data_IF_700813543836
#
_entry.id   IF_700813543836
#
_cell.length_a   1.000
_cell.length_b   1.000
_cell.length_c   1.000
_cell.angle_alpha   90.00
_cell.angle_beta   90.00
_cell.angle_gamma   90.00
#
_symmetry.space_group_name_H-M   'P 1'
#
loop_
_entity.id
_entity.type
_entity.pdbx_description
1 polymer ?
#
# COMPACT_ATOMS: atom_id res chain seq x y z
N UNK A 1 -20.26 25.44 18.68
CA UNK A 1 -19.16 25.27 17.55
C UNK A 1 -17.65 24.56 17.73
N UNK A 2 -17.67 23.33 17.38
CA UNK A 2 -18.22 22.56 16.79
C UNK A 2 -17.91 21.08 17.24
N UNK A 3 -18.58 19.95 16.86
CA UNK A 3 -18.58 18.84 17.51
C UNK A 3 -18.19 18.17 16.42
N UNK A 4 -16.90 18.15 15.68
CA UNK A 4 -16.31 17.19 15.05
C UNK A 4 -16.04 15.64 15.65
N UNK A 5 -16.20 14.73 14.81
CA UNK A 5 -16.08 13.03 15.19
C UNK A 5 -13.72 12.74 15.07
N UNK A 6 -13.84 12.49 16.10
CA UNK A 6 -12.29 12.29 16.48
C UNK A 6 -11.72 10.28 16.39
N UNK A 7 -10.91 10.40 15.40
CA UNK A 7 -10.70 8.80 15.27
C UNK A 7 -9.31 9.23 14.70
N UNK A 8 -8.31 8.93 15.39
CA UNK A 8 -7.05 8.44 14.93
C UNK A 8 -6.36 7.09 15.33
N UNK A 9 -5.35 6.73 15.00
CA UNK A 9 -4.52 5.48 14.95
C UNK A 9 -3.01 6.57 15.32
N UNK A 10 -2.30 5.94 16.49
CA UNK A 10 -1.27 6.03 16.88
C UNK A 10 -0.25 5.02 17.25
N UNK A 11 0.75 5.24 17.14
CA UNK A 11 2.10 4.13 17.36
C UNK A 11 2.30 3.17 16.16
N UNK A 12 2.19 3.84 14.86
CA UNK A 12 2.86 3.20 13.48
C UNK A 12 4.18 3.87 13.22
N UNK A 13 5.10 3.31 14.12
CA UNK A 13 6.41 4.48 14.01
C UNK A 13 7.00 4.54 12.56
N UNK A 14 6.65 3.72 12.17
CA UNK A 14 7.46 3.34 10.63
C UNK A 14 6.97 1.85 9.69
N UNK A 15 7.78 1.96 8.46
CA UNK A 15 7.66 0.79 7.44
C UNK A 15 8.70 0.76 6.95
N UNK A 16 9.01 -0.73 6.30
CA UNK A 16 10.32 -0.90 5.87
C UNK A 16 9.35 -2.54 4.37
N UNK A 17 10.03 -1.87 3.24
CA UNK A 17 9.40 -2.88 2.22
C UNK A 17 11.10 -3.67 1.62
N UNK A 18 11.18 -4.96 1.79
CA UNK A 18 12.47 -5.08 0.99
C UNK A 18 11.75 -6.43 -0.44
N UNK A 19 12.59 -5.96 -1.35
CA UNK A 19 11.98 -6.55 -2.56
C UNK A 19 12.61 -7.14 -3.23
N UNK A 20 12.81 -8.51 -3.50
CA UNK A 20 13.60 -9.80 -3.79
C UNK A 20 13.01 -10.45 -5.24
N UNK A 21 13.28 -10.16 -6.20
CA UNK A 21 12.67 -11.43 -7.50
C UNK A 21 13.14 -11.26 -8.21
N UNK A 22 13.15 -12.58 -9.35
CA UNK A 22 13.52 -12.42 -10.69
C UNK A 22 12.87 -13.67 -11.59
N UNK A 23 13.14 -13.29 -13.23
CA UNK A 23 12.39 -14.07 -14.04
C UNK A 23 13.70 -14.95 -14.15
N UNK A 24 13.75 -16.42 -14.17
CA UNK A 24 14.11 -17.54 -15.33
C UNK A 24 14.16 -16.84 -17.16
N UNK A 25 12.38 -16.84 -17.32
CA UNK A 25 12.39 -17.00 -18.98
C UNK A 25 12.10 -15.42 -19.28
N UNK A 26 12.50 -14.53 -18.49
CA UNK A 26 12.33 -13.41 -18.41
C UNK A 26 10.46 -12.60 -18.67
N UNK A 27 10.06 -12.41 -19.85
CA UNK A 27 8.90 -11.46 -20.00
C UNK A 27 7.58 -12.52 -19.29
N UNK A 28 7.77 -14.10 -19.80
CA UNK A 28 6.94 -15.15 -19.88
C UNK A 28 6.66 -15.20 -18.20
N UNK A 29 7.46 -14.72 -17.04
CA UNK A 29 7.37 -14.93 -15.87
C UNK A 29 6.40 -13.99 -15.02
N UNK A 30 6.42 -12.98 -16.06
CA UNK A 30 5.97 -11.77 -15.18
C UNK A 30 4.48 -12.17 -14.32
N UNK A 31 3.99 -11.44 -13.23
CA UNK A 31 3.09 -11.59 -13.00
C UNK A 31 2.25 -10.70 -12.05
N UNK A 32 1.17 -10.38 -11.70
CA UNK A 32 0.63 -9.18 -11.21
C UNK A 32 0.30 -10.17 -9.67
N UNK A 33 0.90 -10.35 -8.59
CA UNK A 33 0.33 -10.92 -7.60
C UNK A 33 -0.47 -9.75 -6.50
N UNK A 34 -1.73 -10.60 -6.07
CA UNK A 34 -2.23 -9.40 -5.33
C UNK A 34 -2.62 -10.35 -4.04
N UNK A 35 -1.99 -10.71 -2.77
CA UNK A 35 -1.82 -11.26 -1.72
C UNK A 35 -2.69 -10.21 -0.63
N UNK A 36 -4.14 -10.77 -0.59
CA UNK A 36 -4.33 -10.24 0.92
C UNK A 36 -4.14 -11.16 1.38
N UNK A 37 -3.68 -10.49 2.55
CA UNK A 37 -3.19 -11.47 3.78
C UNK A 37 -4.08 -10.67 4.91
N UNK A 38 -5.64 -11.31 5.24
CA UNK A 38 -6.36 -10.60 6.08
C UNK A 38 -5.54 -11.25 7.67
N UNK A 39 -4.77 -10.29 8.20
CA UNK A 39 -4.74 -10.33 9.51
C UNK A 39 -5.99 -9.28 10.07
N UNK A 40 -7.09 -10.61 10.11
CA UNK A 40 -8.63 -9.83 10.67
C UNK A 40 -8.51 -10.30 12.07
N UNK A 41 -7.20 -9.47 13.03
CA UNK A 41 -7.97 -9.73 14.05
C UNK A 41 -8.67 -8.96 14.79
N UNK A 42 -10.13 -9.42 14.30
CA UNK A 42 -11.28 -8.95 14.79
C UNK A 42 -11.83 -9.48 16.07
N UNK A 43 -11.02 -8.52 17.49
CA UNK A 43 -11.27 -9.26 18.33
C UNK A 43 -12.13 -8.27 19.63
N UNK A 44 -12.75 -8.45 20.28
CA UNK A 44 -13.94 -7.86 20.77
C UNK A 44 -12.75 -7.22 21.40
N UNK A 45 -13.13 -6.01 21.56
CA UNK A 45 -12.11 -5.12 22.99
C UNK A 45 -12.13 -4.72 24.35
N UNK A 46 -13.13 -5.31 24.35
CA UNK A 46 -13.97 -5.14 26.13
C UNK A 46 -14.80 -7.20 25.70
N UNK A 47 -14.72 -8.16 26.84
CA UNK A 47 -15.73 -9.31 26.86
C UNK A 47 -17.08 -8.79 26.90
N UNK A 48 -18.20 -9.00 25.93
CA UNK A 48 -19.30 -8.81 26.07
C UNK A 48 -19.77 -7.57 25.81
N UNK A 49 -19.05 -6.61 25.15
CA UNK A 49 -18.96 -5.22 24.51
C UNK A 49 -19.11 -5.39 22.79
N UNK A 50 -20.11 -5.04 22.33
CA UNK A 50 -20.23 -4.95 20.65
C UNK A 50 -19.21 -4.49 19.98
N UNK A 51 -17.61 -3.82 21.23
CA UNK A 51 -17.18 -3.22 20.22
C UNK A 51 -16.18 -3.81 19.87
N UNK A 52 -15.59 -4.14 18.04
CA UNK A 52 -14.92 -4.53 17.24
C UNK A 52 -13.56 -3.67 17.06
N UNK A 53 -12.74 -4.33 17.01
CA UNK A 53 -11.41 -3.58 16.54
C UNK A 53 -11.01 -4.86 15.00
N UNK A 54 -10.51 -3.91 14.16
CA UNK A 54 -10.09 -5.00 13.11
C UNK A 54 -8.63 -4.00 12.40
N UNK A 55 -7.99 -4.82 11.58
CA UNK A 55 -6.89 -4.41 10.85
C UNK A 55 -7.25 -4.99 9.65
N UNK A 56 -6.24 -4.77 8.33
CA UNK A 56 -6.54 -5.53 7.20
C UNK A 56 -5.52 -4.74 6.44
N UNK A 57 -4.74 -5.56 5.95
CA UNK A 57 -3.09 -5.88 4.94
C UNK A 57 -3.55 -6.09 3.76
N UNK A 58 -3.35 -5.79 2.92
CA UNK A 58 -3.26 -5.40 1.27
C UNK A 58 -2.15 -5.48 0.46
N UNK A 59 -1.48 -6.27 0.14
CA UNK A 59 -0.30 -6.05 -0.59
C UNK A 59 -0.37 -6.35 -2.11
N UNK A 60 -0.03 -6.13 -3.05
CA UNK A 60 0.00 -6.04 -4.15
C UNK A 60 2.02 -5.83 -4.82
N UNK A 61 1.78 -6.98 -5.65
CA UNK A 61 3.29 -6.52 -6.27
C UNK A 61 2.86 -7.34 -7.54
N UNK A 62 3.57 -6.51 -8.65
CA UNK A 62 3.46 -6.45 -10.09
C UNK A 62 4.78 -6.54 -10.68
N UNK A 63 4.75 -7.49 -11.54
CA UNK A 63 6.81 -7.70 -12.05
C UNK A 63 6.57 -7.09 -13.68
N UNK A 64 8.14 -6.64 -13.85
CA UNK A 64 7.90 -6.27 -15.48
C UNK A 64 10.02 -6.53 -15.22
N UNK A 65 9.59 -7.79 -15.91
CA UNK A 65 11.07 -8.31 -16.14
C UNK A 65 11.16 -9.05 -17.60
N UNK A 66 11.76 -8.08 -18.26
CA UNK A 66 12.15 -8.54 -19.98
C UNK A 66 13.34 -8.95 -20.12
N UNK A 67 14.42 -9.45 -19.48
CA UNK A 67 15.57 -10.72 -19.10
C UNK A 67 15.75 -11.81 -18.80
N UNK A 68 16.11 -12.67 -19.73
CA UNK A 68 16.01 -13.96 -19.05
C UNK A 68 17.56 -14.16 -17.91
N UNK A 69 16.97 -14.76 -16.69
CA UNK A 69 17.73 -14.97 -15.51
C UNK A 69 18.32 -13.56 -14.88
N UNK A 70 16.86 -12.77 -14.81
CA UNK A 70 16.87 -11.43 -14.19
C UNK A 70 16.67 -11.65 -12.67
N UNK A 71 17.41 -10.50 -11.78
CA UNK A 71 16.98 -10.39 -10.90
C UNK A 71 16.57 -8.78 -10.58
N UNK A 72 15.53 -8.70 -9.74
CA UNK A 72 15.86 -7.02 -8.86
C UNK A 72 15.72 -6.95 -7.64
N UNK A 73 16.46 -6.63 -6.57
CA UNK A 73 16.02 -6.62 -5.19
C UNK A 73 16.33 -4.83 -4.80
N UNK A 74 15.58 -4.80 -3.85
CA UNK A 74 14.69 -3.45 -3.58
C UNK A 74 14.94 -3.32 -1.91
N UNK A 75 15.19 -2.78 -1.11
CA UNK A 75 14.71 -2.20 -0.30
C UNK A 75 14.71 -0.58 0.62
N UNK A 76 13.55 -0.40 1.13
CA UNK A 76 13.79 1.15 1.90
C UNK A 76 12.64 1.09 2.87
N UNK A 77 12.98 1.94 3.85
CA UNK A 77 12.48 2.05 5.31
C UNK A 77 12.02 3.98 5.44
N UNK A 78 10.98 3.93 6.04
CA UNK A 78 10.81 5.02 6.48
C UNK A 78 10.10 5.32 7.70
N UNK A 79 9.92 6.60 8.57
CA UNK A 79 9.12 6.81 9.28
C UNK A 79 8.15 7.54 9.59
N UNK A 80 7.05 7.29 10.08
CA UNK A 80 5.95 7.67 10.47
C UNK A 80 6.10 8.66 11.62
N UNK A 81 5.40 10.07 11.38
CA UNK A 81 5.45 10.99 12.73
C UNK A 81 4.02 11.31 12.59
N UNK A 82 3.69 11.10 14.01
CA UNK A 82 1.82 11.96 14.02
C UNK A 82 0.55 10.90 13.72
N UNK A 83 -0.04 11.67 14.05
CA UNK A 83 -1.49 10.15 13.83
C UNK A 83 -1.97 10.41 12.54
N UNK A 84 -2.98 8.95 12.75
CA UNK A 84 -3.51 8.94 10.81
C UNK A 84 -4.99 9.34 11.31
N UNK A 85 -5.77 9.56 10.68
CA UNK A 85 -7.18 9.29 11.19
C UNK A 85 -7.85 10.97 10.38
N UNK A 86 -8.93 10.82 11.57
CA UNK A 86 -9.54 12.24 11.42
C UNK A 86 -9.94 12.77 13.00
N UNK A 87 -9.57 14.20 12.89
CA UNK A 87 -9.59 14.85 14.09
C UNK A 87 -10.61 16.10 14.01
N UNK A 88 -11.67 16.47 14.67
CA UNK A 88 -12.76 17.47 14.29
C UNK A 88 -12.68 17.19 12.99
N UNK A 89 -13.58 16.19 12.72
CA UNK A 89 -13.70 16.27 11.43
C UNK A 89 -12.96 16.18 9.83
N UNK A 90 -11.31 16.63 9.93
CA UNK A 90 -10.42 16.89 9.07
C UNK A 90 -9.46 15.41 9.38
N UNK A 91 -9.45 15.19 7.92
CA UNK A 91 -8.02 14.20 7.72
C UNK A 91 -6.81 14.38 8.40
N UNK A 92 -6.32 13.80 8.93
CA UNK A 92 -4.94 13.98 9.65
C UNK A 92 -3.87 13.30 9.28
N UNK A 93 -3.05 13.45 8.54
CA UNK A 93 -1.80 12.45 8.17
C UNK A 93 -0.69 12.59 9.17
N UNK A 94 0.13 11.49 8.84
CA UNK A 94 1.56 11.58 9.52
C UNK A 94 2.52 12.09 8.39
N UNK A 95 3.19 12.49 9.18
CA UNK A 95 4.53 13.13 8.21
C UNK A 95 6.00 11.97 7.98
N UNK A 96 5.75 11.80 6.81
CA UNK A 96 6.89 10.06 6.57
C UNK A 96 8.39 11.23 6.25
N UNK A 97 9.13 10.30 6.79
CA UNK A 97 10.66 10.74 6.84
C UNK A 97 11.48 9.29 6.12
N UNK A 98 12.10 9.90 5.26
CA UNK A 98 12.72 8.82 4.63
C UNK A 98 14.49 8.44 5.37
N UNK A 99 14.34 7.25 5.99
CA UNK A 99 15.41 6.67 6.96
C UNK A 99 16.89 5.95 5.98
N UNK A 100 15.85 5.00 5.40
CA UNK A 100 16.54 4.41 4.22
C UNK A 100 15.93 4.31 3.02
N UNK A 101 16.90 5.37 2.50
CA UNK A 101 16.44 5.20 0.41
C UNK A 101 16.14 3.92 -0.07
N UNK A 102 15.03 3.63 -0.82
CA UNK A 102 15.26 2.67 -1.47
C UNK A 102 15.83 2.30 -2.85
N UNK A 103 16.24 3.59 -2.96
CA UNK A 103 17.30 4.12 -4.52
C UNK A 103 18.23 3.60 -4.52
N UNK A 104 18.90 3.56 -3.24
CA UNK A 104 20.44 3.22 -2.91
C UNK A 104 21.11 1.41 -2.38
N UNK A 105 19.60 1.25 -2.43
CA UNK A 105 19.41 -0.55 -2.68
C UNK A 105 19.06 -1.29 -3.92
N UNK A 106 18.87 -0.66 -4.76
CA UNK A 106 18.54 -1.07 -6.43
C UNK A 106 19.71 -1.53 -6.12
N UNK A 107 19.24 -3.23 -6.84
CA UNK A 107 20.23 -4.05 -7.65
C UNK A 107 19.79 -5.43 -8.06
N UNK A 108 20.90 -6.33 -8.31
CA UNK A 108 20.11 -7.42 -8.76
C UNK A 108 20.62 -7.23 -10.41
N UNK A 109 21.09 -8.58 -11.01
CA UNK A 109 21.58 -9.20 -12.50
C UNK A 109 20.44 -8.75 -13.06
N UNK A 110 20.37 -7.52 -14.22
CA UNK A 110 19.13 -7.75 -15.55
C UNK A 110 19.81 -7.42 -17.33
N UNK A 111 19.47 -8.44 -17.83
CA UNK A 111 19.79 -8.60 -19.55
C UNK A 111 18.37 -7.71 -20.08
N UNK A 112 18.11 -6.42 -19.84
CA UNK A 112 16.85 -5.80 -20.42
C UNK A 112 16.69 -4.61 -19.02
N UNK A 113 15.69 -4.06 -19.51
CA UNK A 113 15.07 -3.05 -18.23
C UNK A 113 13.94 -4.13 -17.54
N UNK A 114 13.93 -3.76 -16.24
CA UNK A 114 13.43 -4.11 -15.28
C UNK A 114 12.80 -3.44 -14.47
N UNK A 115 11.91 -4.19 -13.74
CA UNK A 115 10.68 -3.22 -13.24
C UNK A 115 9.95 -4.22 -12.07
N UNK A 116 9.40 -3.11 -10.69
CA UNK A 116 8.51 -3.72 -9.56
C UNK A 116 7.83 -2.68 -9.37
N UNK A 117 6.62 -2.66 -8.89
CA UNK A 117 5.44 -1.75 -8.26
C UNK A 117 5.32 -2.73 -7.16
N UNK A 118 5.33 -2.75 -6.37
CA UNK A 118 4.52 -2.97 -4.81
C UNK A 118 3.67 -1.67 -3.95
N UNK A 119 2.42 -2.26 -4.06
CA UNK A 119 1.50 -1.61 -3.01
C UNK A 119 1.31 -2.00 -1.65
N UNK A 120 1.78 -1.79 -0.84
CA UNK A 120 0.56 -1.96 0.74
C UNK A 120 -0.19 -1.13 1.34
N UNK A 121 -1.62 -1.61 1.66
CA UNK A 121 -2.44 -0.99 1.81
C UNK A 121 -3.25 -1.28 3.62
N UNK A 122 -2.84 -0.65 4.61
CA UNK A 122 -3.24 -0.68 5.75
C UNK A 122 -4.47 -0.06 6.35
N UNK A 123 -5.44 -0.89 6.63
CA UNK A 123 -6.17 -0.30 6.96
C UNK A 123 -6.96 -0.22 8.64
N UNK A 124 -7.49 0.52 9.42
CA UNK A 124 -7.52 0.18 10.94
C UNK A 124 -8.98 1.06 11.31
N UNK A 125 -9.85 -0.48 11.37
CA UNK A 125 -11.01 -0.03 11.63
C UNK A 125 -11.47 -0.29 13.14
N UNK A 126 -11.82 0.74 13.54
CA UNK A 126 -13.28 -0.01 14.99
C UNK A 126 -15.15 0.65 15.15
N UNK A 127 -15.49 -0.12 15.46
CA UNK A 127 -16.73 -0.45 15.17
C UNK A 127 -17.46 -0.86 15.81
N UNK A 128 -18.75 -0.96 15.85
CA UNK A 128 -19.95 -1.49 16.66
C UNK A 128 -20.40 -2.78 16.12
N UNK A 129 -20.84 -3.63 16.46
CA UNK A 129 -21.36 -4.54 16.14
C UNK A 129 -20.83 -6.61 16.54
N UNK A 130 -20.55 -6.99 15.23
CA UNK A 130 -20.31 -8.57 15.37
C UNK A 130 -18.89 -8.86 15.09
N UNK A 131 -18.50 -10.36 15.14
CA UNK A 131 -17.36 -10.18 14.64
C UNK A 131 -17.58 -10.65 12.75
N UNK A 132 -19.14 -11.27 12.34
CA UNK A 132 -19.29 -11.23 11.22
C UNK A 132 -19.71 -10.11 10.64
N UNK A 133 -20.25 -8.81 11.09
CA UNK A 133 -20.41 -7.70 10.73
C UNK A 133 -20.92 -6.60 11.42
N UNK A 134 -19.81 -5.31 11.68
CA UNK A 134 -19.76 -4.33 11.99
C UNK A 134 -19.24 -2.92 11.52
N UNK A 135 -19.60 -1.61 11.88
CA UNK A 135 -19.63 -0.76 11.23
C UNK A 135 -19.12 0.40 12.11
N UNK A 136 -17.87 1.31 11.91
CA UNK A 136 -17.30 2.19 12.22
C UNK A 136 -16.34 3.05 11.62
N UNK A 137 -15.75 3.60 12.49
CA UNK A 137 -14.72 4.81 12.08
C UNK A 137 -13.50 3.84 11.25
N UNK A 138 -12.50 4.27 10.81
CA UNK A 138 -11.56 3.49 10.02
C UNK A 138 -10.58 4.65 9.50
N UNK A 139 -9.27 4.48 9.36
CA UNK A 139 -8.05 5.06 9.31
C UNK A 139 -7.48 4.31 8.03
N UNK A 140 -6.98 4.59 7.17
CA UNK A 140 -6.44 3.93 6.09
C UNK A 140 -5.12 4.71 5.61
N UNK A 141 -3.78 3.66 5.51
CA UNK A 141 -2.72 3.60 5.11
C UNK A 141 -2.49 3.16 3.91
N UNK A 142 -1.86 3.75 2.77
CA UNK A 142 -1.95 3.37 0.89
C UNK A 142 -0.01 3.59 0.99
N UNK A 143 1.18 2.81 0.46
CA UNK A 143 2.22 2.89 0.03
C UNK A 143 2.20 2.27 -1.06
N UNK A 144 2.65 3.01 -2.37
CA UNK A 144 2.84 2.76 -3.45
C UNK A 144 4.53 2.72 -3.84
N UNK A 145 4.74 1.99 -3.86
CA UNK A 145 6.52 2.25 -4.29
C UNK A 145 6.64 1.59 -6.24
N UNK A 146 7.70 1.96 -6.51
CA UNK A 146 8.36 1.56 -7.92
C UNK A 146 9.84 1.52 -7.92
N UNK A 147 10.07 0.48 -8.36
CA UNK A 147 11.31 0.42 -8.74
C UNK A 147 11.65 0.11 -10.20
N UNK A 148 12.75 0.69 -11.06
CA UNK A 148 13.24 0.37 -12.30
C UNK A 148 14.57 0.04 -12.14
N UNK A 149 15.10 -1.14 -12.80
CA UNK A 149 16.84 -1.37 -12.93
C UNK A 149 17.09 -1.58 -14.53
N UNK A 150 18.04 -0.87 -14.94
CA UNK A 150 18.25 -0.85 -16.27
C UNK A 150 19.13 -1.83 -16.41
N UNK A 151 19.38 -2.04 -17.93
CA UNK A 151 20.15 -3.42 -18.40
C UNK A 151 21.82 -3.48 -18.01
N UNK A 152 21.98 -4.05 -17.66
CA UNK A 152 23.78 -4.99 -17.43
C UNK A 152 24.55 -4.47 -18.64
N UNK A 153 23.81 -5.16 -19.75
CA UNK A 153 24.25 -5.01 -20.69
C UNK A 153 24.20 -3.24 -21.81
N UNK A 154 23.56 -2.37 -21.09
CA UNK A 154 23.68 -1.02 -21.11
C UNK A 154 24.51 0.08 -19.92
N UNK A 155 25.13 -0.96 -19.29
CA UNK A 155 26.02 -0.37 -18.36
C UNK A 155 27.54 0.48 -19.01
N UNK A 156 27.73 0.00 -20.06
CA UNK A 156 29.17 0.98 -20.95
C UNK A 156 28.11 2.44 -20.93
N UNK A 157 27.38 2.61 -21.30
CA UNK A 157 26.77 3.89 -21.46
C UNK A 157 26.19 4.68 -20.53
N UNK A 158 25.19 3.94 -19.80
CA UNK A 158 24.52 4.26 -18.61
C UNK A 158 23.60 2.95 -17.59
N UNK A 159 23.93 2.81 -16.87
CA UNK A 159 22.63 1.64 -15.87
C UNK A 159 21.78 2.70 -15.38
N UNK A 160 20.78 3.10 -16.01
CA UNK A 160 19.50 3.73 -15.18
C UNK A 160 19.00 3.37 -14.33
N UNK A 161 18.27 3.89 -12.81
CA UNK A 161 17.81 3.07 -11.87
C UNK A 161 16.92 4.18 -11.75
N UNK A 162 15.37 4.18 -11.14
CA UNK A 162 14.70 4.40 -10.71
C UNK A 162 13.79 4.16 -9.85
N UNK A 163 13.54 5.24 -9.06
CA UNK A 163 12.53 4.72 -7.33
C UNK A 163 11.36 5.99 -7.36
N UNK A 164 9.88 5.37 -6.82
CA UNK A 164 9.08 6.12 -6.80
C UNK A 164 8.61 5.72 -5.92
N UNK A 165 7.72 6.72 -5.03
CA UNK A 165 7.16 6.68 -3.53
C UNK A 165 5.91 7.39 -3.86
N UNK A 166 4.76 6.71 -3.28
CA UNK A 166 3.42 7.75 -3.55
C UNK A 166 3.00 7.15 -1.78
N UNK A 167 2.58 7.85 -1.27
CA UNK A 167 1.75 7.67 0.31
C UNK A 167 0.87 8.48 0.36
N UNK A 168 -0.50 7.55 0.29
CA UNK A 168 -2.22 8.39 0.90
C UNK A 168 -1.87 7.26 1.80
N UNK A 169 -2.84 8.89 2.82
CA UNK A 169 -3.66 8.55 4.17
C UNK A 169 -4.91 8.78 3.87
N UNK A 170 -5.78 8.00 4.15
CA UNK A 170 -7.14 8.34 3.94
C UNK A 170 -7.91 7.74 5.49
N UNK A 171 -9.52 8.44 5.50
CA UNK A 171 -9.76 8.22 6.85
C UNK A 171 -11.22 8.06 6.42
N UNK A 172 -12.86 7.54 7.09
CA UNK A 172 -13.77 7.70 7.20
C UNK A 172 -14.69 6.44 7.78
N UNK A 173 -16.19 6.14 7.65
CA UNK A 173 -16.47 5.62 7.98
C UNK A 173 -16.57 4.00 6.97
N UNK A 174 -16.58 2.83 7.48
CA UNK A 174 -16.47 1.39 6.86
C UNK A 174 -17.72 0.33 7.43
N UNK A 175 -18.36 -0.12 6.05
CA UNK A 175 -18.73 -1.33 6.50
C UNK A 175 -18.33 -2.95 6.69
N UNK A 176 -17.60 -3.19 7.89
CA UNK A 176 -16.95 -4.75 7.63
C UNK A 176 -17.82 -5.90 7.67
N UNK A 177 -17.95 -6.84 6.76
CA UNK A 177 -18.78 -7.71 6.19
C UNK A 177 -18.16 -9.23 5.99
N UNK A 178 -18.64 -9.69 6.48
CA UNK A 178 -18.24 -11.55 6.36
C UNK A 178 -18.75 -11.97 5.12
N UNK A 179 -18.05 -12.75 4.43
CA UNK A 179 -18.01 -13.48 3.04
C UNK A 179 -19.22 -13.77 3.07
N UNK A 180 -19.87 -14.46 4.13
CA UNK A 180 -21.41 -15.18 4.41
C UNK A 180 -22.25 -14.08 4.60
N UNK A 181 -22.35 -13.24 5.29
CA UNK A 181 -22.93 -12.23 5.78
C UNK A 181 -23.51 -10.98 4.18
N UNK A 182 -22.39 -11.07 3.19
CA UNK A 182 -22.55 -10.38 1.66
C UNK A 182 -23.33 -11.37 0.99
N UNK A 183 -22.68 -12.90 1.23
CA UNK A 183 -23.63 -14.20 0.22
C UNK A 183 -25.45 -13.69 0.65
N UNK A 184 -25.55 -13.84 1.90
CA UNK A 184 -26.69 -13.56 2.15
C UNK A 184 -27.60 -11.98 1.82
N UNK A 185 -27.00 -10.87 2.09
CA UNK A 185 -27.58 -9.72 1.41
C UNK A 185 -27.85 -9.81 0.63
N UNK A 186 -26.77 -10.31 -0.26
CA UNK A 186 -27.03 -10.33 -2.29
C UNK A 186 -27.89 -11.03 -2.21
N UNK A 187 -28.52 -12.19 -1.39
CA UNK A 187 -29.56 -13.01 -2.41
C UNK A 187 -31.05 -11.99 -1.54
N UNK A 188 -30.99 -11.26 -1.10
CA UNK A 188 -32.19 -10.47 -0.23
C UNK A 188 -32.07 -9.09 -0.40
N UNK A 189 -30.81 -8.81 -1.24
CA UNK A 189 -31.25 -7.56 -2.13
C UNK A 189 -31.76 -7.60 -3.09
N UNK A 190 -32.54 -6.51 -4.23
CA UNK A 190 -32.59 -6.53 -5.83
C UNK A 190 -31.24 -6.74 -6.73
N UNK A 191 -31.36 -7.25 -7.73
CA UNK A 191 -30.14 -7.29 -8.77
C UNK A 191 -29.67 -6.02 -8.72
N UNK A 192 -28.31 -5.89 -8.70
CA UNK A 192 -28.17 -4.49 -8.81
C UNK A 192 -27.90 -3.43 -7.58
N UNK A 193 -28.46 -3.42 -6.80
CA UNK A 193 -28.46 -2.67 -5.53
C UNK A 193 -26.81 -2.77 -5.08
N UNK A 194 -25.90 -1.30 -5.10
CA UNK A 194 -24.66 -1.34 -4.27
C UNK A 194 -24.50 -1.13 -2.96
N UNK A 195 -24.04 -2.18 -2.34
CA UNK A 195 -23.80 -2.11 -1.00
C UNK A 195 -22.18 -1.08 -1.24
N UNK A 196 -22.65 0.18 -0.67
CA UNK A 196 -21.38 1.00 -0.40
C UNK A 196 -21.03 0.66 1.09
N UNK A 197 -19.81 -0.03 0.92
CA UNK A 197 -19.44 -0.79 2.25
C UNK A 197 -18.51 0.38 2.87
N UNK A 198 -17.80 2.11 2.45
CA UNK A 198 -16.52 2.44 2.74
C UNK A 198 -17.25 4.21 2.29
N UNK A 199 -17.53 5.16 3.23
CA UNK A 199 -17.28 6.38 2.62
C UNK A 199 -16.10 7.07 2.70
N UNK A 200 -14.66 6.81 2.02
CA UNK A 200 -13.74 7.62 2.25
C UNK A 200 -13.33 8.99 2.14
N UNK A 201 -12.65 9.72 2.20
CA UNK A 201 -11.88 10.34 2.19
C UNK A 201 -9.89 10.21 1.77
N UNK A 202 -9.56 9.95 0.88
CA UNK A 202 -8.27 9.36 0.36
C UNK A 202 -7.09 10.64 0.21
N UNK A 203 -6.07 10.77 0.81
CA UNK A 203 -5.50 12.16 0.39
C UNK A 203 -3.56 11.55 -0.07
N UNK A 204 -3.15 11.79 -1.42
CA UNK A 204 -2.01 11.55 -1.39
C UNK A 204 -1.53 12.76 -0.48
N UNK A 205 -0.05 12.51 0.26
CA UNK A 205 0.45 13.37 1.78
C UNK A 205 1.92 13.06 1.34
N UNK A 206 2.56 12.49 0.50
CA UNK A 206 4.07 12.64 0.39
C UNK A 206 4.09 11.75 -1.13
N UNK A 207 4.56 12.10 -1.80
CA UNK A 207 5.57 11.66 -3.21
C UNK A 207 7.08 12.23 -3.21
N UNK A 208 7.69 10.85 -4.25
CA UNK A 208 9.13 11.33 -4.00
C UNK A 208 9.48 10.75 -5.36
N UNK A 209 9.98 10.86 -6.50
CA UNK A 209 10.52 10.23 -7.27
C UNK A 209 12.54 10.60 -7.49
N UNK A 210 13.39 9.65 -8.32
CA UNK A 210 14.10 9.70 -8.40
C UNK A 210 15.16 8.93 -9.58
N UNK A 211 15.62 9.66 -10.52
CA UNK A 211 16.22 8.39 -11.61
C UNK A 211 17.76 8.82 -11.66
N UNK A 212 18.69 7.46 -11.37
CA UNK A 212 19.92 8.02 -11.29
C UNK A 212 21.06 7.22 -13.00
N UNK A 213 21.78 7.24 -13.41
CA UNK A 213 22.54 8.33 -12.92
C UNK A 213 21.80 9.74 -13.89
N UNK A 214 21.80 11.10 -13.48
CA UNK A 214 20.87 12.18 -13.97
C UNK A 214 21.85 12.24 -15.73
N UNK A 215 21.28 11.62 -16.40
CA UNK A 215 22.12 11.66 -17.70
C UNK A 215 20.77 11.60 -18.65
N UNK A 216 20.75 12.37 -20.17
CA UNK A 216 19.44 12.43 -20.87
C UNK A 216 19.09 10.87 -20.99
N UNK A 217 20.35 9.92 -21.16
CA UNK A 217 19.21 8.21 -21.54
C UNK A 217 19.02 7.80 -20.60
N UNK A 218 18.63 8.68 -19.16
CA UNK A 218 18.02 7.84 -18.24
C UNK A 218 16.69 8.64 -17.73
N UNK A 219 16.83 9.68 -17.44
CA UNK A 219 16.30 10.78 -17.30
C UNK A 219 14.99 11.31 -18.57
N UNK A 220 15.07 11.03 -19.92
CA UNK A 220 14.58 11.45 -20.75
C UNK A 220 14.70 12.62 -21.44
N UNK A 221 15.51 13.16 -22.39
CA UNK A 221 15.14 14.61 -22.77
C UNK A 221 13.66 14.82 -22.53
N UNK A 222 13.47 15.85 -21.46
CA UNK A 222 12.30 17.00 -21.41
C UNK A 222 12.26 18.09 -23.03
#
# INVERSE_FOLDING_TARGET
MGSGSTFVVEGVDGFSIDISTGAANGADDNKKIRVEVPVELTVPVLPGEPLMYSNTWKFVVGTALSGKNTTVTAGGTWRLDGPLGIVDGKLVTPRLTVVKPIMDSIGGVSVGVSGVAAAVEAKFQLGLGIPAAFAGPYAKFVMDTGVANGSALGSPLARCRSARLEAKAGAGFGLTLSSEVLKALRKLLPAGAKIETESESLKPYFSASQTLPNVPLCVGSS
#
